data_IF_023636159374
#
_entry.id   IF_023636159374
#
_cell.length_a   1.000
_cell.length_b   1.000
_cell.length_c   1.000
_cell.angle_alpha   90.00
_cell.angle_beta   90.00
_cell.angle_gamma   90.00
#
_symmetry.space_group_name_H-M   'P 1'
#
loop_
_entity.id
_entity.type
_entity.pdbx_description
1 polymer ?
#
# COMPACT_ATOMS: atom_id res chain seq x y z
N UNK A 1 -17.42 5.20 10.53
CA UNK A 1 -15.93 5.84 10.03
C UNK A 1 -16.87 7.27 9.62
N UNK A 2 -15.73 8.11 9.92
CA UNK A 2 -16.32 9.87 9.55
C UNK A 2 -15.40 9.81 8.51
N UNK A 3 -16.16 10.15 7.25
CA UNK A 3 -15.58 11.02 5.62
C UNK A 3 -14.91 11.96 5.87
N UNK A 4 -13.75 12.33 6.13
CA UNK A 4 -13.42 14.20 5.75
C UNK A 4 -12.80 13.96 4.74
N UNK A 5 -13.44 15.32 3.55
CA UNK A 5 -13.24 14.86 2.27
C UNK A 5 -12.63 16.60 2.06
N UNK A 6 -11.48 16.92 1.91
CA UNK A 6 -10.56 18.22 1.68
C UNK A 6 -9.40 18.57 1.27
N UNK A 7 -8.81 19.33 1.74
CA UNK A 7 -7.58 19.70 1.06
C UNK A 7 -6.46 19.71 2.67
N UNK A 8 -6.21 18.09 2.44
CA UNK A 8 -5.15 17.02 3.87
C UNK A 8 -3.82 17.06 3.04
N UNK A 9 -2.75 16.89 3.76
CA UNK A 9 -1.44 16.43 3.19
C UNK A 9 -1.69 15.08 2.50
N UNK A 10 -1.96 14.21 3.25
CA UNK A 10 -2.41 12.88 2.64
C UNK A 10 -3.73 12.29 2.71
N UNK A 11 -4.11 11.17 1.66
CA UNK A 11 -5.21 10.37 1.95
C UNK A 11 -4.66 9.58 3.08
N UNK A 12 -5.33 9.21 4.23
CA UNK A 12 -4.90 8.37 5.57
C UNK A 12 -6.29 7.52 6.10
N UNK A 13 -6.37 6.76 7.07
CA UNK A 13 -7.37 5.85 7.43
C UNK A 13 -6.94 6.09 9.45
N UNK A 14 -6.89 7.08 9.79
CA UNK A 14 -6.91 7.00 11.48
C UNK A 14 -7.60 6.89 12.35
N UNK A 15 -7.89 6.37 13.54
CA UNK A 15 -8.90 6.26 14.61
C UNK A 15 -10.43 6.47 13.96
N UNK A 16 -10.62 5.67 13.22
CA UNK A 16 -12.03 5.72 12.74
C UNK A 16 -12.66 6.88 12.00
N UNK A 17 -11.45 7.58 11.14
CA UNK A 17 -11.79 8.57 10.43
C UNK A 17 -10.66 8.27 9.14
N UNK A 18 -11.26 8.56 7.91
CA UNK A 18 -11.03 8.59 6.80
C UNK A 18 -10.73 9.95 6.15
N UNK A 19 -9.55 10.85 6.19
CA UNK A 19 -8.96 11.66 5.46
C UNK A 19 -8.72 11.79 3.91
N UNK A 20 -9.70 12.07 3.24
CA UNK A 20 -9.00 11.97 1.67
C UNK A 20 -8.86 13.47 0.92
N UNK A 21 -7.85 13.43 0.48
CA UNK A 21 -6.60 14.35 0.10
C UNK A 21 -7.60 14.47 -1.41
N UNK A 22 -7.49 15.28 -1.88
CA UNK A 22 -8.07 15.77 -3.81
C UNK A 22 -6.64 16.19 -4.31
N UNK A 23 -6.73 15.66 -5.47
CA UNK A 23 -5.61 16.23 -6.11
C UNK A 23 -5.82 17.76 -6.68
N UNK A 24 -7.00 18.05 -6.74
CA UNK A 24 -7.15 19.64 -7.03
C UNK A 24 -8.59 20.19 -6.36
N UNK A 25 -8.42 20.43 -5.04
CA UNK A 25 -9.64 20.86 -4.65
C UNK A 25 -9.91 21.92 -4.48
N UNK A 26 -11.05 22.71 -4.82
CA UNK A 26 -12.12 21.77 -4.43
C UNK A 26 -12.82 21.09 -5.27
N UNK A 27 -12.10 20.44 -6.66
CA UNK A 27 -12.48 19.81 -7.60
C UNK A 27 -12.15 18.08 -6.94
N UNK A 28 -13.00 17.16 -7.76
CA UNK A 28 -13.11 15.75 -7.38
C UNK A 28 -13.23 15.62 -8.69
N UNK A 29 -12.21 14.03 -9.05
CA UNK A 29 -12.28 13.77 -10.23
C UNK A 29 -12.94 12.36 -10.17
N UNK A 30 -13.10 11.98 -11.48
CA UNK A 30 -14.19 10.01 -11.03
C UNK A 30 -13.32 8.98 -10.50
N UNK A 31 -12.23 9.53 -10.71
CA UNK A 31 -10.96 8.00 -10.12
C UNK A 31 -11.31 8.69 -8.53
N UNK A 32 -10.99 9.75 -7.89
CA UNK A 32 -11.09 10.09 -6.66
C UNK A 32 -12.65 9.55 -5.90
N UNK A 33 -13.73 10.12 -6.55
CA UNK A 33 -14.78 9.79 -6.43
C UNK A 33 -15.03 8.14 -6.19
N UNK A 34 -14.50 7.27 -7.50
CA UNK A 34 -14.88 5.83 -7.66
C UNK A 34 -13.67 5.31 -6.12
N UNK A 35 -12.67 5.91 -5.66
CA UNK A 35 -12.11 5.09 -4.96
C UNK A 35 -12.83 5.66 -3.53
N UNK A 36 -13.67 6.93 -3.41
CA UNK A 36 -14.22 7.07 -2.17
C UNK A 36 -15.46 6.40 -1.90
N UNK A 37 -16.66 5.56 -2.96
CA UNK A 37 -16.83 5.06 -3.00
C UNK A 37 -16.74 3.59 -2.77
N UNK A 38 -15.38 2.88 -3.30
CA UNK A 38 -15.17 1.71 -2.78
C UNK A 38 -14.74 1.71 -1.27
N UNK A 39 -14.25 3.02 -0.35
CA UNK A 39 -13.73 2.80 1.00
C UNK A 39 -15.07 2.50 1.87
N UNK A 40 -16.16 3.48 0.91
CA UNK A 40 -17.69 3.37 2.00
C UNK A 40 -18.38 1.76 1.78
N UNK A 41 -17.94 0.81 0.12
CA UNK A 41 -18.46 -0.55 0.42
C UNK A 41 -17.66 -1.56 0.63
N UNK A 42 -16.67 -1.23 1.08
CA UNK A 42 -15.64 -2.01 1.82
C UNK A 42 -16.12 -1.47 3.38
N UNK A 43 -16.12 -0.22 4.14
CA UNK A 43 -16.90 -0.50 5.58
C UNK A 43 -18.49 -1.00 5.99
N UNK A 44 -18.87 -1.01 5.03
CA UNK A 44 -20.25 -1.69 4.81
C UNK A 44 -19.83 -3.20 4.69
N UNK A 45 -19.53 -3.79 4.04
CA UNK A 45 -19.44 -4.84 3.81
C UNK A 45 -18.97 -5.47 5.08
N UNK A 46 -17.67 -4.84 6.25
CA UNK A 46 -17.31 -5.33 7.33
C UNK A 46 -18.57 -4.36 8.30
N UNK A 47 -19.53 -4.53 8.52
CA UNK A 47 -20.70 -3.46 9.00
C UNK A 47 -20.49 -3.05 9.56
N UNK A 48 -19.23 -1.37 9.12
CA UNK A 48 -19.67 -0.27 9.38
C UNK A 48 -20.01 0.41 8.61
N UNK A 49 -20.87 1.94 9.60
CA UNK A 49 -21.61 3.05 8.68
C UNK A 49 -20.30 4.15 8.31
N UNK A 50 -20.90 5.00 7.46
CA UNK A 50 -19.60 6.05 6.74
C UNK A 50 -20.81 7.09 7.07
N UNK A 51 -20.49 8.46 7.64
CA UNK A 51 -20.71 9.57 7.55
C UNK A 51 -19.83 10.69 6.72
N UNK A 52 -20.28 11.45 6.23
CA UNK A 52 -19.25 12.73 4.89
C UNK A 52 -19.43 13.78 6.04
N UNK A 53 -18.28 14.14 6.34
CA UNK A 53 -18.02 16.03 6.52
C UNK A 53 -17.07 16.30 5.35
N UNK A 54 -17.60 17.48 4.57
CA UNK A 54 -17.12 17.96 3.73
C UNK A 54 -17.63 19.80 3.68
N UNK A 55 -16.55 20.40 3.67
CA UNK A 55 -16.70 21.99 4.12
C UNK A 55 -17.60 22.58 2.95
N UNK A 56 -17.17 22.09 1.51
CA UNK A 56 -17.47 22.88 0.39
C UNK A 56 -18.41 21.88 -0.08
N UNK A 57 -19.60 22.86 -0.14
CA UNK A 57 -21.07 22.55 -0.37
C UNK A 57 -21.40 22.01 -1.74
N UNK A 58 -20.98 22.61 -2.54
CA UNK A 58 -20.65 21.74 -4.27
C UNK A 58 -19.76 20.83 -4.52
N UNK A 59 -18.88 20.19 -3.81
CA UNK A 59 -18.34 19.27 -3.73
C UNK A 59 -19.04 18.04 -2.41
N UNK A 60 -19.61 18.52 -1.55
CA UNK A 60 -20.02 17.78 -0.57
C UNK A 60 -21.49 17.21 -1.53
N UNK A 61 -21.82 18.34 -2.30
CA UNK A 61 -22.95 17.54 -3.67
C UNK A 61 -22.95 16.79 -4.14
N UNK A 62 -21.54 16.49 -5.06
CA UNK A 62 -20.85 15.65 -6.11
C UNK A 62 -21.35 14.26 -5.21
N UNK A 63 -20.67 14.37 -4.35
CA UNK A 63 -20.15 12.93 -3.52
C UNK A 63 -21.35 12.61 -3.14
N UNK A 64 -22.59 13.47 -2.48
CA UNK A 64 -23.85 12.94 -1.95
C UNK A 64 -24.45 11.88 -3.16
N UNK A 65 -24.44 12.86 -4.46
CA UNK A 65 -24.63 12.32 -5.87
C UNK A 65 -24.47 10.59 -6.13
N UNK A 66 -23.18 11.04 -5.85
CA UNK A 66 -21.97 9.70 -6.28
C UNK A 66 -22.42 8.26 -5.78
N UNK A 67 -22.49 9.24 -3.91
CA UNK A 67 -23.18 7.67 -2.85
C UNK A 67 -24.63 7.26 -3.48
N UNK A 68 -24.87 7.51 -3.77
CA UNK A 68 -26.26 7.91 -4.28
C UNK A 68 -26.66 6.33 -5.66
N UNK A 69 -25.77 6.85 -6.72
CA UNK A 69 -25.55 5.76 -8.05
C UNK A 69 -23.57 5.84 -8.03
N UNK A 70 -23.70 4.83 -7.43
CA UNK A 70 -22.13 4.26 -7.31
C UNK A 70 -21.83 3.45 -8.70
N UNK A 71 -22.64 2.92 -8.60
CA UNK A 71 -22.41 2.44 -10.40
C UNK A 71 -22.07 2.68 -11.74
N UNK A 72 -21.85 4.23 -11.50
CA UNK A 72 -21.86 4.86 -12.79
C UNK A 72 -20.37 5.09 -12.48
N UNK A 73 -19.91 4.60 -10.94
CA UNK A 73 -18.22 5.38 -10.94
C UNK A 73 -17.24 4.23 -10.59
N UNK A 74 -18.19 3.01 -10.70
CA UNK A 74 -17.46 1.29 -10.87
C UNK A 74 -16.54 0.74 -11.66
N UNK A 75 -16.49 1.22 -13.37
CA UNK A 75 -15.89 0.89 -14.05
C UNK A 75 -15.15 2.51 -14.32
N UNK A 76 -14.95 3.54 -13.91
CA UNK A 76 -13.85 4.90 -14.02
C UNK A 76 -12.52 4.00 -14.13
N UNK A 77 -11.61 4.29 -15.22
CA UNK A 77 -10.39 3.34 -15.40
C UNK A 77 -9.22 4.04 -13.98
N UNK A 78 -8.49 3.65 -13.52
CA UNK A 78 -7.59 3.94 -13.24
C UNK A 78 -6.90 5.13 -14.12
N UNK A 79 -6.19 6.59 -13.98
CA UNK A 79 -5.80 7.69 -14.29
C UNK A 79 -4.51 7.15 -14.87
N UNK A 80 -4.24 7.65 -15.88
CA UNK A 80 -2.40 6.96 -16.49
C UNK A 80 -1.94 7.61 -15.49
N UNK A 81 -0.40 7.44 -15.71
CA UNK A 81 1.17 7.82 -14.55
C UNK A 81 0.39 9.73 -14.44
N UNK A 82 0.40 9.51 -13.29
CA UNK A 82 0.45 11.03 -13.12
C UNK A 82 2.40 11.69 -12.66
N UNK A 83 2.36 11.97 -14.22
CA UNK A 83 4.19 12.44 -14.04
C UNK A 83 4.45 14.01 -13.27
N UNK A 84 3.19 14.17 -12.80
CA UNK A 84 3.25 15.71 -11.73
C UNK A 84 2.42 15.73 -11.17
N UNK A 85 2.12 15.61 -10.23
CA UNK A 85 1.30 15.37 -9.06
C UNK A 85 1.14 17.14 -8.04
N UNK A 86 0.24 17.64 -8.63
CA UNK A 86 0.67 19.73 -8.10
C UNK A 86 0.37 19.41 -6.31
N UNK A 87 -0.48 18.05 -6.18
CA UNK A 87 -0.66 17.70 -4.69
C UNK A 87 0.74 17.46 -3.52
N UNK A 88 1.67 17.12 -3.92
CA UNK A 88 2.75 16.69 -3.95
C UNK A 88 4.39 17.11 -4.50
N UNK A 89 4.37 18.19 -4.42
CA UNK A 89 5.59 18.41 -5.16
C UNK A 89 7.11 18.07 -5.21
N UNK A 90 7.07 17.25 -4.28
CA UNK A 90 8.36 16.09 -3.71
C UNK A 90 7.92 15.02 -4.60
N UNK A 91 6.92 14.36 -4.73
CA UNK A 91 6.59 13.24 -5.62
C UNK A 91 6.13 13.28 -6.98
N UNK A 92 6.35 12.93 -7.83
CA UNK A 92 6.48 12.13 -9.37
C UNK A 92 5.52 11.07 -9.53
N UNK A 93 4.10 10.85 -9.54
CA UNK A 93 3.21 9.63 -9.63
C UNK A 93 3.32 9.04 -8.42
N UNK A 94 2.06 9.23 -7.68
CA UNK A 94 1.65 8.53 -6.82
C UNK A 94 0.94 7.38 -7.43
N UNK A 95 0.34 7.51 -8.45
CA UNK A 95 -0.39 5.77 -8.95
C UNK A 95 0.70 5.41 -9.93
N UNK A 96 1.16 4.11 -10.12
CA UNK A 96 2.03 3.65 -10.69
C UNK A 96 1.80 2.08 -11.40
N UNK A 97 2.05 1.76 -12.19
CA UNK A 97 1.93 0.92 -13.11
C UNK A 97 2.22 -0.82 -12.03
N UNK A 98 3.04 -0.58 -11.39
CA UNK A 98 3.50 -1.37 -10.38
C UNK A 98 2.84 -1.08 -8.74
N UNK A 99 2.33 -2.16 -8.04
CA UNK A 99 2.13 -2.26 -6.80
C UNK A 99 3.40 -2.82 -6.16
N UNK A 100 3.81 -2.59 -4.20
CA UNK A 100 4.55 -3.31 -3.80
C UNK A 100 3.69 -3.95 -2.70
N UNK A 101 4.49 -4.82 -2.10
CA UNK A 101 4.61 -5.21 -0.62
C UNK A 101 6.15 -5.40 0.25
N UNK A 102 6.67 -4.59 1.15
CA UNK A 102 7.64 -4.32 1.26
C UNK A 102 7.46 -4.77 3.04
N UNK A 103 8.68 -5.79 2.95
CA UNK A 103 8.70 -6.58 4.54
C UNK A 103 10.43 -6.12 5.05
N UNK A 104 10.49 -7.02 6.19
CA UNK A 104 11.93 -7.29 6.86
C UNK A 104 12.62 -8.67 6.13
N UNK A 105 13.95 -8.67 6.29
CA UNK A 105 15.15 -9.57 6.27
C UNK A 105 14.51 -11.08 7.00
N UNK A 106 13.85 -11.06 7.68
CA UNK A 106 13.09 -11.74 8.85
C UNK A 106 11.65 -12.60 7.57
N UNK A 107 11.06 -12.02 7.74
CA UNK A 107 9.51 -11.92 6.84
C UNK A 107 10.08 -12.65 5.61
N UNK A 108 11.00 -11.80 4.81
CA UNK A 108 11.32 -12.01 3.24
C UNK A 108 11.72 -13.70 3.69
N UNK A 109 12.61 -14.22 4.26
CA UNK A 109 13.53 -15.55 4.72
C UNK A 109 11.96 -16.71 4.71
N UNK A 110 11.03 -15.89 5.62
CA UNK A 110 9.58 -16.96 5.62
C UNK A 110 9.17 -16.88 4.44
N UNK A 111 9.07 -15.97 3.41
CA UNK A 111 8.37 -15.49 2.67
C UNK A 111 8.72 -16.59 1.28
N UNK A 112 10.30 -16.20 1.04
CA UNK A 112 10.88 -17.27 0.42
C UNK A 112 10.62 -19.04 0.47
N UNK A 113 10.62 -19.31 1.65
CA UNK A 113 10.27 -20.39 1.75
C UNK A 113 9.47 -21.19 2.10
N UNK A 114 7.97 -20.49 2.32
CA UNK A 114 6.67 -20.44 1.31
C UNK A 114 6.69 -20.18 0.05
N UNK A 115 7.01 -19.71 -0.55
CA UNK A 115 6.63 -19.59 -1.70
C UNK A 115 5.47 -18.14 -2.27
N UNK A 116 4.60 -17.59 -1.06
CA UNK A 116 3.58 -16.72 -0.57
C UNK A 116 3.81 -15.93 0.61
N UNK A 117 3.15 -14.78 -0.01
CA UNK A 117 2.82 -13.40 0.94
C UNK A 117 1.53 -14.19 1.47
N UNK A 118 1.19 -13.89 2.77
CA UNK A 118 0.63 -14.36 3.75
C UNK A 118 0.03 -12.94 4.59
N UNK A 119 -1.29 -13.20 4.77
CA UNK A 119 -1.54 -12.18 5.47
C UNK A 119 -1.25 -12.18 6.90
N UNK A 120 -1.08 -11.43 7.46
CA UNK A 120 -0.22 -11.46 9.23
C UNK A 120 -1.71 -12.44 9.77
N UNK A 121 -2.81 -12.57 9.54
CA UNK A 121 -3.51 -14.08 10.46
C UNK A 121 -3.28 -15.37 9.94
N UNK A 122 -2.57 -15.63 8.72
CA UNK A 122 -2.06 -16.29 7.78
C UNK A 122 -0.68 -17.04 8.66
N UNK A 123 -0.24 -15.67 8.37
CA UNK A 123 1.40 -15.97 8.95
C UNK A 123 1.77 -16.25 10.28
N UNK A 124 0.58 -15.56 11.04
CA UNK A 124 0.90 -16.14 12.75
C UNK A 124 0.32 -17.24 13.41
N UNK A 125 -0.83 -17.23 12.25
CA UNK A 125 -1.57 -18.89 12.77
C UNK A 125 -2.26 -18.83 14.30
N UNK A 126 -2.21 -17.24 14.50
CA UNK A 126 -3.35 -16.48 16.25
C UNK A 126 -4.25 -15.97 16.05
N UNK A 127 -5.15 -16.25 16.80
CA UNK A 127 -6.28 -15.20 16.78
C UNK A 127 -6.06 -13.72 16.46
N UNK A 128 -7.14 -12.98 16.18
CA UNK A 128 -7.00 -11.60 15.68
C UNK A 128 -7.17 -10.99 16.90
N UNK A 129 -7.47 -11.28 17.70
CA UNK A 129 -7.46 -11.02 19.51
C UNK A 129 -5.85 -10.96 20.38
N UNK A 130 -5.67 -11.97 19.57
CA UNK A 130 -4.15 -12.08 19.72
C UNK A 130 -3.15 -10.88 18.96
N UNK A 131 -3.77 -10.91 17.96
CA UNK A 131 -2.56 -9.73 17.27
C UNK A 131 -3.31 -8.47 17.57
N UNK A 132 -3.98 -7.77 17.54
CA UNK A 132 -4.15 -6.76 18.55
C UNK A 132 -4.07 -6.51 19.27
N UNK A 133 -3.61 -7.24 20.66
CA UNK A 133 -2.68 -7.31 21.67
C UNK A 133 -1.68 -6.95 21.52
N UNK A 134 -0.50 -7.02 20.39
CA UNK A 134 0.75 -6.95 20.36
C UNK A 134 1.18 -5.35 20.26
N UNK A 135 0.31 -4.47 20.18
CA UNK A 135 1.04 -3.39 20.82
C UNK A 135 1.56 -2.17 19.25
N UNK A 136 0.95 -2.34 18.46
CA UNK A 136 1.61 -1.98 17.21
C UNK A 136 0.50 -1.13 16.56
N UNK A 137 1.09 -0.48 15.50
CA UNK A 137 0.32 0.69 14.90
C UNK A 137 -0.91 -0.10 14.65
N UNK A 138 -1.03 -1.08 13.98
CA UNK A 138 -2.16 -1.62 13.62
C UNK A 138 -3.24 -1.87 14.47
N UNK A 139 -2.70 -1.34 16.38
CA UNK A 139 -4.20 -1.30 17.43
C UNK A 139 -5.14 -0.18 16.54
N UNK A 140 -4.76 0.69 15.99
CA UNK A 140 -5.59 2.00 15.41
C UNK A 140 -6.10 0.92 13.82
N UNK A 141 -6.16 0.15 13.27
CA UNK A 141 -6.23 -0.33 12.22
C UNK A 141 -7.62 -1.31 12.64
N UNK A 142 -8.71 -1.39 11.73
CA UNK A 142 -9.68 -2.28 11.54
C UNK A 142 -9.41 -3.72 11.79
N UNK A 143 -9.83 -4.66 12.68
CA UNK A 143 -9.18 -6.32 12.94
C UNK A 143 -9.59 -7.08 11.81
N UNK A 144 -10.56 -6.33 10.80
CA UNK A 144 -10.48 -7.46 9.24
C UNK A 144 -9.15 -7.12 8.31
N UNK A 145 -8.15 -6.18 9.11
CA UNK A 145 -6.82 -5.45 8.16
C UNK A 145 -6.21 -7.00 8.38
N UNK A 146 -5.93 -7.62 9.25
CA UNK A 146 -5.21 -9.00 9.23
C UNK A 146 -5.13 -10.03 8.58
N UNK A 147 -6.56 -9.66 7.90
CA UNK A 147 -6.94 -10.74 6.74
C UNK A 147 -6.51 -10.78 5.40
N UNK A 148 -5.23 -9.30 5.25
CA UNK A 148 -5.46 -9.20 3.80
C UNK A 148 -3.62 -9.28 4.38
N UNK A 149 -3.50 -9.03 2.84
CA UNK A 149 -2.12 -8.93 2.17
C UNK A 149 -2.33 -7.38 1.59
N UNK A 150 -1.44 -6.60 2.10
CA UNK A 150 -1.88 -5.13 2.07
C UNK A 150 -0.62 -4.91 1.03
N UNK A 151 -0.83 -3.67 0.06
CA UNK A 151 0.11 -3.25 -1.01
C UNK A 151 -0.26 -2.22 -1.22
N UNK A 152 0.90 -1.29 -1.41
CA UNK A 152 1.00 0.18 -1.54
C UNK A 152 1.56 0.35 -3.39
N UNK A 153 1.43 1.89 -3.77
CA UNK A 153 1.56 2.26 -5.36
C UNK A 153 3.77 1.54 -5.05
N UNK A 154 4.12 1.46 -6.59
CA UNK A 154 5.18 0.69 -6.52
C UNK A 154 6.83 1.86 -5.85
N UNK A 155 5.99 2.90 -6.05
CA UNK A 155 7.12 4.14 -5.56
C UNK A 155 7.03 4.39 -4.41
N UNK A 156 5.89 3.83 -3.32
CA UNK A 156 5.58 4.35 -2.35
C UNK A 156 6.45 3.74 -0.92
N UNK A 157 7.05 4.41 -0.06
CA UNK A 157 8.07 4.36 0.95
C UNK A 157 7.26 3.97 2.19
N UNK A 158 6.14 3.75 2.54
CA UNK A 158 5.44 3.65 3.27
C UNK A 158 5.63 2.21 4.13
N UNK A 159 6.12 1.18 3.08
CA UNK A 159 6.66 0.40 3.60
C UNK A 159 7.79 -0.40 4.36
N UNK A 160 8.78 0.32 3.94
CA UNK A 160 10.16 0.90 4.27
C UNK A 160 10.06 1.38 6.09
N UNK A 161 8.92 2.78 6.24
CA UNK A 161 9.02 3.10 7.38
C UNK A 161 8.25 2.00 8.46
N UNK A 162 7.76 1.41 7.93
CA UNK A 162 6.82 0.02 8.69
C UNK A 162 7.98 -1.09 9.25
N UNK A 163 9.09 -1.42 8.38
CA UNK A 163 9.83 -1.94 8.58
C UNK A 163 10.77 -1.39 9.52
N UNK A 164 11.11 -0.01 9.40
CA UNK A 164 12.00 0.55 10.19
C UNK A 164 11.18 0.46 11.69
N UNK A 165 9.95 1.06 11.66
CA UNK A 165 9.12 1.28 12.91
C UNK A 165 9.38 -0.40 13.94
N UNK A 166 8.96 -1.30 13.05
CA UNK A 166 9.45 -2.95 13.11
C UNK A 166 10.83 -2.84 14.01
N UNK A 167 11.44 -3.04 13.73
CA UNK A 167 13.40 -2.98 13.80
C UNK A 167 13.39 -2.08 15.41
N UNK A 168 13.02 -0.72 15.39
CA UNK A 168 12.97 -0.12 16.25
C UNK A 168 12.35 0.15 17.44
N UNK A 169 11.18 -0.45 17.17
CA UNK A 169 9.95 -1.02 18.21
C UNK A 169 9.17 0.08 18.51
N UNK A 170 9.58 1.95 18.14
CA UNK A 170 9.02 3.21 17.83
C UNK A 170 8.52 3.48 16.85
N UNK A 171 7.88 4.62 16.78
CA UNK A 171 7.72 5.58 15.72
C UNK A 171 8.96 6.31 15.08
N UNK A 172 9.35 6.04 13.82
CA UNK A 172 10.61 6.55 13.30
C UNK A 172 10.27 7.93 12.92
N UNK A 173 11.89 8.52 13.70
CA UNK A 173 11.96 9.96 12.99
C UNK A 173 12.88 10.04 12.25
N UNK A 174 12.64 11.69 11.48
CA UNK A 174 13.54 11.75 10.73
C UNK A 174 15.08 11.46 10.21
N UNK A 175 15.74 11.05 11.51
CA UNK A 175 17.33 10.67 11.10
C UNK A 175 17.33 9.07 10.91
N UNK A 176 16.39 8.48 11.80
CA UNK A 176 16.31 6.68 11.26
C UNK A 176 15.21 6.65 10.04
N UNK A 177 14.71 7.71 9.37
CA UNK A 177 14.00 7.35 7.90
C UNK A 177 15.46 8.44 6.67
N UNK A 178 16.53 8.94 6.97
CA UNK A 178 17.22 9.21 6.31
C UNK A 178 18.99 8.52 6.73
N UNK A 179 19.47 8.77 7.70
CA UNK A 179 20.83 8.61 7.74
C UNK A 179 20.87 6.90 8.74
N UNK A 180 20.26 6.64 8.99
CA UNK A 180 20.04 4.82 10.18
C UNK A 180 19.09 4.35 9.01
N UNK A 181 18.85 4.60 7.93
CA UNK A 181 17.64 4.09 7.75
C UNK A 181 18.44 2.54 6.72
N UNK A 182 17.47 2.18 6.83
CA UNK A 182 17.96 0.25 6.62
C UNK A 182 16.96 0.18 5.25
N UNK A 183 16.53 -0.05 4.74
CA UNK A 183 15.69 -0.70 3.86
C UNK A 183 14.68 -2.23 3.50
N UNK A 184 13.61 -2.26 3.33
CA UNK A 184 13.31 -3.49 3.40
C UNK A 184 13.36 -4.28 1.68
N UNK A 185 12.64 -5.38 1.42
CA UNK A 185 12.94 -6.81 0.63
C UNK A 185 11.57 -5.79 0.47
N UNK A 186 11.08 -5.72 -1.45
CA UNK A 186 10.13 -5.45 -1.90
C UNK A 186 10.09 -6.36 -2.96
N UNK A 187 8.41 -7.11 -2.88
CA UNK A 187 8.19 -7.78 -4.10
C UNK A 187 7.11 -7.19 -4.94
N UNK A 188 7.26 -6.74 -6.28
CA UNK A 188 6.51 -6.42 -6.99
C UNK A 188 5.60 -6.94 -8.08
N UNK A 189 4.14 -6.32 -8.07
CA UNK A 189 3.25 -6.51 -9.12
C UNK A 189 2.92 -5.81 -9.99
N UNK A 190 2.26 -6.63 -11.32
CA UNK A 190 1.92 -5.32 -12.12
C UNK A 190 0.29 -5.65 -11.65
N UNK A 191 0.22 -4.17 -11.51
CA UNK A 191 -1.63 -3.41 -10.90
C UNK A 191 -2.37 -4.63 -12.05
N UNK A 192 -2.30 -4.19 -13.06
CA UNK A 192 -3.59 -4.87 -14.27
C UNK A 192 -3.61 -6.20 -14.27
N UNK A 193 -2.53 -6.94 -13.73
CA UNK A 193 -2.33 -8.08 -13.70
C UNK A 193 -3.20 -9.01 -12.53
N UNK A 194 -2.74 -7.66 -11.45
CA UNK A 194 -3.21 -8.70 -10.10
C UNK A 194 -4.71 -7.60 -9.90
N UNK A 195 -5.53 -7.08 -10.19
CA UNK A 195 -6.64 -6.96 -10.40
C UNK A 195 -7.49 -8.10 -11.05
N UNK A 196 -6.55 -9.00 -11.74
CA UNK A 196 -7.73 -9.94 -12.07
C UNK A 196 -7.88 -11.21 -10.46
N UNK A 197 -6.83 -11.18 -9.42
CA UNK A 197 -6.82 -12.03 -8.67
C UNK A 197 -8.01 -12.00 -7.97
N UNK A 198 -8.80 -13.54 -8.13
CA UNK A 198 -9.87 -14.04 -7.30
C UNK A 198 -10.40 -13.16 -6.12
N UNK A 199 -9.12 -13.14 -5.14
CA UNK A 199 -9.50 -12.42 -3.76
C UNK A 199 -8.73 -11.26 -3.52
N UNK A 200 -8.84 -10.48 -4.80
CA UNK A 200 -8.50 -8.69 -4.57
C UNK A 200 -9.88 -8.02 -4.01
N UNK A 201 -9.33 -7.14 -3.26
CA UNK A 201 -10.25 -5.84 -2.78
C UNK A 201 -9.85 -4.57 -2.41
N UNK A 202 -10.79 -3.49 -2.79
CA UNK A 202 -10.59 -2.05 -2.84
C UNK A 202 -11.04 -1.62 -1.74
N UNK A 203 -10.18 -0.96 -1.21
CA UNK A 203 -10.58 -0.38 0.05
C UNK A 203 -11.10 1.40 0.31
N UNK A 204 -10.70 1.33 -1.60
CA UNK A 204 -10.55 3.45 -1.41
C UNK A 204 -9.11 4.00 -0.79
N UNK A 205 -8.49 3.38 -0.60
CA UNK A 205 -6.98 3.93 0.47
C UNK A 205 -5.96 3.23 -0.25
N UNK A 206 -5.88 2.21 -0.13
CA UNK A 206 -4.45 1.45 -0.49
C UNK A 206 -4.97 0.61 -2.37
N UNK A 207 -4.07 0.89 -2.80
CA UNK A 207 -4.16 0.49 -4.09
C UNK A 207 -5.11 -0.85 -4.58
N UNK A 208 -4.79 -1.96 -3.73
CA UNK A 208 -5.28 -3.17 -3.72
C UNK A 208 -5.11 -3.90 -2.31
N UNK A 209 -5.81 -4.76 -2.26
CA UNK A 209 -5.49 -5.72 -0.77
C UNK A 209 -5.75 -6.90 -1.33
N UNK A 210 -5.55 -7.83 -1.47
CA UNK A 210 -5.46 -9.60 -1.44
C UNK A 210 -5.48 -10.31 -0.31
N UNK A 211 -6.88 -10.90 -0.21
CA UNK A 211 -7.33 -11.81 1.11
C UNK A 211 -6.88 -13.15 0.88
N UNK A 212 -5.72 -13.08 2.47
CA UNK A 212 -5.75 -14.56 2.74
C UNK A 212 -3.96 -14.27 2.20
N UNK A 213 -3.72 -14.36 0.72
CA UNK A 213 -2.25 -15.01 0.34
C UNK A 213 -2.17 -14.58 -1.29
N UNK A 214 -0.72 -14.23 -1.52
CA UNK A 214 -0.61 -14.23 -3.22
C UNK A 214 0.95 -15.44 -3.41
N UNK A 215 0.46 -16.03 -3.90
CA UNK A 215 1.25 -17.27 -4.73
C UNK A 215 2.57 -16.21 -5.15
N UNK A 216 4.05 -16.01 -5.23
CA UNK A 216 5.08 -15.62 -5.35
C UNK A 216 5.22 -16.50 -7.25
N UNK A 217 5.27 -17.83 -7.38
CA UNK A 217 5.32 -18.19 -8.76
C UNK A 217 4.09 -17.50 -9.67
N UNK A 218 3.31 -17.07 -9.37
CA UNK A 218 2.25 -17.01 -10.15
C UNK A 218 2.01 -14.93 -10.67
N UNK A 219 2.23 -14.69 -9.47
CA UNK A 219 1.81 -13.15 -9.26
C UNK A 219 2.73 -12.26 -9.28
N UNK A 220 4.10 -12.31 -8.73
CA UNK A 220 5.18 -11.68 -8.66
C UNK A 220 5.68 -11.52 -10.06
N UNK A 221 6.20 -10.01 -10.43
CA UNK A 221 6.55 -9.82 -11.17
C UNK A 221 8.64 -9.48 -11.30
N UNK A 222 8.61 -8.94 -10.03
CA UNK A 222 10.04 -8.33 -9.79
C UNK A 222 10.34 -8.60 -7.90
N UNK A 223 11.28 -8.68 -7.56
CA UNK A 223 11.65 -8.56 -5.88
C UNK A 223 12.69 -7.92 -6.36
N UNK A 224 12.96 -6.67 -5.45
CA UNK A 224 13.88 -6.16 -4.88
C UNK A 224 14.62 -6.73 -3.41
N UNK A 225 16.00 -6.59 -3.37
CA UNK A 225 16.65 -6.71 -2.49
C UNK A 225 17.80 -5.90 -2.37
N UNK A 226 18.03 -5.31 -1.07
CA UNK A 226 19.00 -4.43 -0.75
C UNK A 226 20.40 -4.91 -1.01
N UNK A 227 21.28 -4.98 -1.37
CA UNK A 227 22.80 -5.48 -1.47
C UNK A 227 23.37 -6.03 -0.62
N UNK A 228 23.26 -4.99 0.87
CA UNK A 228 23.60 -5.83 2.27
C UNK A 228 22.54 -6.44 2.46
N UNK A 229 21.82 -7.23 2.02
CA UNK A 229 20.76 -8.52 2.48
C UNK A 229 21.53 -9.45 1.42
N UNK A 230 22.03 -9.70 0.67
CA UNK A 230 22.46 -11.12 -0.03
C UNK A 230 22.64 -11.66 -0.04
N UNK A 231 24.20 -11.63 1.49
CA UNK A 231 24.24 -13.02 1.70
C UNK A 231 23.37 -13.81 2.84
N UNK A 232 22.64 -12.97 3.41
CA UNK A 232 22.05 -13.47 3.90
C UNK A 232 20.54 -14.24 3.12
N UNK A 233 19.94 -13.68 2.01
CA UNK A 233 19.16 -13.97 1.47
C UNK A 233 19.26 -14.98 0.23
N UNK A 234 20.15 -15.39 -0.53
CA UNK A 234 20.83 -15.50 -1.61
C UNK A 234 20.43 -17.13 -1.70
N UNK A 235 20.53 -17.73 -0.65
CA UNK A 235 20.12 -19.36 0.00
C UNK A 235 18.99 -20.00 -0.27
N UNK A 236 18.15 -18.72 0.31
CA UNK A 236 16.35 -18.78 0.52
C UNK A 236 16.01 -18.58 -0.94
N UNK A 237 16.43 -17.64 -1.89
CA UNK A 237 15.41 -17.86 -3.01
C UNK A 237 15.21 -19.19 -3.59
N UNK A 238 13.71 -19.00 -3.87
CA UNK A 238 13.68 -20.65 -4.86
C UNK A 238 13.71 -20.54 -6.47
N UNK A 239 14.24 -21.20 -6.98
CA UNK A 239 14.58 -21.20 -8.33
C UNK A 239 14.14 -20.53 -8.75
N UNK A 240 12.68 -20.90 -9.21
CA UNK A 240 12.06 -20.57 -9.97
C UNK A 240 11.62 -18.85 -9.85
N UNK A 241 11.85 -17.97 -9.01
CA UNK A 241 12.12 -16.89 -8.51
C UNK A 241 13.46 -16.10 -8.84
N UNK A 242 14.24 -16.81 -9.05
CA UNK A 242 15.80 -16.17 -9.53
C UNK A 242 16.00 -15.34 -10.54
N UNK A 243 15.32 -15.63 -11.50
CA UNK A 243 15.16 -14.51 -12.10
C UNK A 243 14.50 -13.13 -12.67
N UNK A 244 13.60 -13.22 -11.52
CA UNK A 244 12.80 -12.11 -10.76
C UNK A 244 13.55 -10.93 -10.03
N UNK A 245 14.95 -11.42 -9.29
CA UNK A 245 15.42 -10.62 -8.01
C UNK A 245 16.52 -9.93 -8.98
N UNK A 246 16.63 -8.97 -8.40
CA UNK A 246 17.44 -7.72 -8.40
C UNK A 246 17.79 -6.72 -6.79
N UNK A 247 19.22 -7.42 -6.96
CA UNK A 247 20.12 -6.78 -5.85
C UNK A 247 20.55 -5.32 -6.25
N UNK A 248 19.91 -4.13 -5.11
CA UNK A 248 20.20 -2.52 -5.46
C UNK A 248 20.97 -2.52 -4.34
N UNK A 249 21.86 -1.62 -4.85
CA UNK A 249 23.01 -1.10 -3.60
C UNK A 249 21.91 0.03 -3.10
N UNK A 250 21.92 0.37 -1.98
CA UNK A 250 21.50 1.70 -0.94
C UNK A 250 22.40 2.90 -0.83
N UNK A 251 22.54 3.49 -1.85
CA UNK A 251 23.52 4.61 -1.72
C UNK A 251 22.60 5.67 -1.41
N UNK A 252 21.18 5.55 -1.35
CA UNK A 252 20.20 6.89 -0.98
C UNK A 252 20.47 7.72 0.49
N UNK A 253 19.74 8.73 0.10
CA UNK A 253 20.04 9.61 1.38
C UNK A 253 19.25 9.31 2.20
N UNK A 254 17.54 8.88 1.97
CA UNK A 254 16.20 8.83 3.05
C UNK A 254 15.53 7.83 1.87
N UNK A 255 14.54 7.24 2.65
CA UNK A 255 13.49 6.01 2.24
C UNK A 255 12.66 6.77 1.03
N UNK A 256 13.01 7.87 0.72
CA UNK A 256 12.02 8.44 -0.18
C UNK A 256 12.82 8.26 -1.54
N UNK A 257 13.72 8.44 -1.79
CA UNK A 257 15.26 8.33 -2.68
C UNK A 257 15.37 7.23 -2.91
N UNK A 258 15.27 6.44 -1.96
CA UNK A 258 15.24 5.07 -1.87
C UNK A 258 14.23 4.05 -2.68
N UNK A 259 12.99 4.57 -2.42
CA UNK A 259 11.48 4.38 -2.57
C UNK A 259 11.23 4.68 -4.52
N UNK A 260 11.65 5.81 -4.93
CA UNK A 260 12.34 6.14 -6.04
C UNK A 260 13.39 5.35 -7.39
N UNK A 261 14.15 5.62 -6.27
CA UNK A 261 15.66 4.57 -7.00
C UNK A 261 14.89 3.44 -7.67
N UNK A 262 14.89 2.52 -6.68
CA UNK A 262 14.00 1.12 -6.93
C UNK A 262 12.74 0.96 -7.79
N UNK A 263 11.84 1.89 -7.60
CA UNK A 263 10.90 1.69 -8.45
C UNK A 263 11.34 2.27 -10.18
N UNK A 264 12.02 2.95 -10.56
CA UNK A 264 12.76 3.55 -11.47
C UNK A 264 13.30 2.09 -12.05
N UNK A 265 13.75 1.27 -11.32
CA UNK A 265 15.00 0.07 -12.30
C UNK A 265 14.02 -0.87 -12.68
N UNK A 266 12.30 -0.98 -12.03
CA UNK A 266 11.29 -1.88 -11.82
C UNK A 266 10.69 -1.40 -13.01
N UNK A 267 10.54 -0.14 -13.41
CA UNK A 267 9.36 1.00 -14.30
C UNK A 267 10.46 0.41 -16.25
N UNK A 268 11.86 0.62 -15.62
CA UNK A 268 12.60 0.30 -17.09
C UNK A 268 13.30 -0.83 -17.57
N UNK A 269 12.99 -2.15 -16.38
CA UNK A 269 13.75 -3.33 -17.00
C UNK A 269 12.73 -4.96 -16.18
N UNK A 270 11.24 -4.50 -16.35
CA UNK A 270 10.56 -5.23 -15.96
C UNK A 270 9.23 -5.31 -16.85
#
# INVERSE_FOLDING_TARGET
MLNKVGNFEFTEVWDGVLYKKLSDYPNITPWELRTLLEFVEYEKYHGRSCALECENAKLRSVIEKALHSPDIYRNVPRPALLTECTACPVRKGCVTEYVCHTTSLENAKKIFRSGKLLSALKARGISVEELMAEGRNAAKDPADYFEYVMLAWGNCQAGDRLVMERKLKRIPDERDLSVDFTPGVRFYFRYEELVKHPNRVFDGVLPMKIRHEIDLSEWVCAIVIPTALKEDLESCIPQILRSRVKFVENDCKDIWDWSEKVYRIIENEV
#
